data_IF_100321231001
#
_entry.id   IF_100321231001
#
_cell.length_a   1.000
_cell.length_b   1.000
_cell.length_c   1.000
_cell.angle_alpha   90.00
_cell.angle_beta   90.00
_cell.angle_gamma   90.00
#
_symmetry.space_group_name_H-M   'P 1'
#
loop_
_entity.id
_entity.type
_entity.pdbx_description
1 polymer ?
#
# COMPACT_ATOMS: atom_id res chain seq x y z
N UNK A 1 -2.70 27.21 -6.81
CA UNK A 1 -2.76 26.04 -5.98
C UNK A 1 -1.96 25.99 -5.03
N UNK A 2 -2.32 25.93 -3.88
CA UNK A 2 -1.95 26.22 -2.31
C UNK A 2 -0.55 25.48 -2.06
N UNK A 3 0.44 26.35 -1.94
CA UNK A 3 1.55 25.91 -1.77
C UNK A 3 1.83 26.26 0.05
N UNK A 4 3.15 25.42 0.58
CA UNK A 4 3.24 25.15 1.80
C UNK A 4 2.29 24.86 3.01
N UNK A 5 2.44 25.21 4.32
CA UNK A 5 2.17 24.22 5.45
C UNK A 5 0.26 23.90 5.58
N UNK A 6 0.35 25.21 4.99
CA UNK A 6 -1.78 25.47 4.92
C UNK A 6 -2.30 24.28 3.62
N UNK A 7 -1.79 24.29 2.78
CA UNK A 7 -2.49 22.98 1.91
C UNK A 7 -1.99 21.44 2.87
N UNK A 8 -1.01 21.22 3.48
CA UNK A 8 -0.97 19.75 4.22
C UNK A 8 -2.11 19.20 5.18
N UNK A 9 -2.44 20.62 5.75
CA UNK A 9 -3.82 20.10 7.11
C UNK A 9 -5.11 20.18 5.68
N UNK A 10 -5.36 20.75 4.93
CA UNK A 10 -6.27 20.32 4.21
C UNK A 10 -6.47 19.19 3.50
N UNK A 11 -4.50 18.63 2.92
CA UNK A 11 -4.93 17.37 2.35
C UNK A 11 -4.50 16.26 4.11
N UNK A 12 -4.61 16.16 4.94
CA UNK A 12 -4.80 15.55 6.05
C UNK A 12 -6.60 15.50 6.10
N UNK A 13 -7.05 16.63 6.19
CA UNK A 13 -8.29 16.53 7.29
C UNK A 13 -8.88 16.35 5.58
N UNK A 14 -8.84 16.11 4.36
CA UNK A 14 -9.83 15.72 3.44
C UNK A 14 -9.59 14.54 3.48
N UNK A 15 -8.34 13.47 4.01
CA UNK A 15 -8.06 12.25 3.63
C UNK A 15 -8.87 11.70 4.93
N UNK A 16 -8.64 12.56 5.95
CA UNK A 16 -9.34 11.85 7.24
C UNK A 16 -11.17 11.49 7.02
N UNK A 17 -11.38 12.83 6.44
CA UNK A 17 -12.99 13.05 6.58
C UNK A 17 -13.05 12.00 5.49
N UNK A 18 -13.08 12.08 4.36
CA UNK A 18 -13.36 11.01 3.16
C UNK A 18 -13.25 9.40 3.79
N UNK A 19 -12.32 9.26 4.67
CA UNK A 19 -11.90 8.11 5.17
C UNK A 19 -12.93 7.37 6.23
N UNK A 20 -13.74 8.19 6.54
CA UNK A 20 -14.97 7.98 7.16
C UNK A 20 -15.66 7.63 6.49
N UNK A 21 -16.14 8.14 5.34
CA UNK A 21 -16.96 7.64 4.28
C UNK A 21 -17.06 6.74 3.58
N UNK A 22 -18.60 5.99 3.06
CA UNK A 22 -18.63 4.92 1.71
C UNK A 22 -18.42 5.90 0.21
N UNK A 23 -17.45 6.91 -0.01
CA UNK A 23 -16.89 7.66 -0.91
C UNK A 23 -15.88 6.89 -1.19
N UNK A 24 -15.31 5.60 -1.92
CA UNK A 24 -14.23 5.37 -1.61
C UNK A 24 -13.00 5.81 -3.01
N UNK A 25 -13.91 6.31 -4.18
CA UNK A 25 -13.26 7.19 -5.25
C UNK A 25 -12.49 8.58 -5.03
N UNK A 26 -13.46 9.16 -4.28
CA UNK A 26 -12.86 10.53 -3.96
C UNK A 26 -12.04 10.46 -2.71
N UNK A 27 -12.37 9.31 -2.00
CA UNK A 27 -11.33 9.21 -0.56
C UNK A 27 -9.84 8.81 -1.14
N UNK A 28 -9.63 7.71 -2.43
CA UNK A 28 -8.81 7.42 -3.19
C UNK A 28 -8.30 8.49 -4.14
N UNK A 29 -9.09 9.65 -4.68
CA UNK A 29 -8.20 10.63 -5.32
C UNK A 29 -7.87 11.66 -4.67
N UNK A 30 -8.28 12.14 -2.99
CA UNK A 30 -7.38 12.88 -2.20
C UNK A 30 -6.32 12.23 -2.12
N UNK A 31 -5.89 10.98 -1.68
CA UNK A 31 -4.93 10.33 -1.30
C UNK A 31 -3.34 10.48 -2.57
N UNK A 32 -4.20 10.01 -3.93
CA UNK A 32 -3.10 10.72 -4.86
C UNK A 32 -3.33 11.97 -5.17
N UNK A 33 -3.95 12.89 -5.08
CA UNK A 33 -3.30 14.13 -4.94
C UNK A 33 -2.75 14.53 -3.70
N UNK A 34 -2.31 14.03 -2.44
CA UNK A 34 -2.03 14.75 -1.29
C UNK A 34 -0.34 13.56 -1.55
N UNK A 35 -0.57 12.44 -2.43
CA UNK A 35 1.02 12.04 -2.42
C UNK A 35 1.80 12.83 -3.54
N UNK A 36 1.08 13.04 -4.79
CA UNK A 36 1.91 14.12 -5.69
C UNK A 36 1.99 15.29 -4.45
N UNK A 37 1.78 15.96 -4.18
CA UNK A 37 1.84 17.43 -3.58
C UNK A 37 3.48 16.76 -2.16
N UNK A 38 2.96 15.91 -1.51
CA UNK A 38 4.15 15.05 -0.56
C UNK A 38 5.39 15.23 -1.60
N UNK A 39 5.59 14.80 -2.89
CA UNK A 39 6.09 14.23 -4.06
C UNK A 39 6.95 15.83 -4.55
N UNK A 40 6.00 16.66 -4.82
CA UNK A 40 6.53 18.42 -4.89
C UNK A 40 7.62 18.87 -3.88
N UNK A 41 6.84 18.47 -2.50
CA UNK A 41 7.78 18.79 -1.11
C UNK A 41 8.85 18.21 -0.95
N UNK A 42 9.52 17.40 -2.15
CA UNK A 42 10.53 16.33 -1.65
C UNK A 42 10.67 15.37 -0.10
N UNK A 43 9.45 15.07 -0.11
CA UNK A 43 8.78 14.14 0.77
C UNK A 43 8.37 12.90 0.56
N UNK A 44 9.37 12.32 -0.10
CA UNK A 44 9.28 10.80 -0.81
C UNK A 44 8.57 10.12 -0.08
N UNK A 45 9.11 9.48 1.23
CA UNK A 45 8.68 8.56 2.00
C UNK A 45 6.96 8.66 2.26
N UNK A 46 6.83 9.81 2.45
CA UNK A 46 4.94 9.79 2.97
C UNK A 46 4.81 10.16 1.76
N UNK A 47 4.96 10.56 0.32
CA UNK A 47 4.48 10.60 -0.47
C UNK A 47 4.07 8.75 -1.25
N UNK A 48 5.26 7.88 -1.26
CA UNK A 48 4.85 6.60 -1.32
C UNK A 48 3.79 5.79 -0.67
N UNK A 49 3.24 6.32 0.57
CA UNK A 49 2.61 6.35 1.51
C UNK A 49 1.55 6.69 1.12
N UNK A 50 0.97 7.72 0.96
CA UNK A 50 -0.26 8.24 0.03
C UNK A 50 -0.29 7.35 -1.45
N UNK A 51 0.35 7.47 -2.68
CA UNK A 51 0.55 7.06 -3.49
C UNK A 51 0.23 5.29 -3.79
N UNK A 52 1.15 4.82 -2.70
CA UNK A 52 0.32 3.48 -2.92
C UNK A 52 -1.05 2.88 -2.61
N UNK A 53 -1.49 3.98 -1.24
CA UNK A 53 -2.81 3.61 -0.98
C UNK A 53 -3.82 3.94 -1.83
N UNK A 54 -3.82 5.24 -2.57
CA UNK A 54 -4.37 5.69 -3.97
C UNK A 54 -4.48 4.88 -5.01
N UNK A 55 -2.98 4.13 -5.50
CA UNK A 55 -3.06 2.87 -6.57
C UNK A 55 -3.87 1.96 -6.50
N UNK A 56 -3.73 1.47 -5.35
CA UNK A 56 -4.15 0.15 -4.79
C UNK A 56 -6.28 0.23 -5.18
N UNK A 57 -6.38 1.56 -4.25
CA UNK A 57 -7.87 1.70 -3.80
C UNK A 57 -8.67 1.79 -5.47
N UNK A 58 -7.75 3.19 -6.31
CA UNK A 58 -8.19 3.44 -7.74
C UNK A 58 -8.25 1.95 -8.86
N UNK A 59 -7.11 1.40 -8.75
CA UNK A 59 -7.24 -0.04 -8.96
C UNK A 59 -8.67 -1.33 -8.91
N UNK A 60 -8.95 -1.47 -7.94
CA UNK A 60 -10.05 -1.85 -7.55
C UNK A 60 -11.13 -1.36 -7.96
N UNK A 61 -11.01 -0.38 -8.03
CA UNK A 61 -12.39 0.41 -8.54
C UNK A 61 -12.47 0.81 -10.41
N UNK A 62 -11.34 0.41 -10.60
CA UNK A 62 -11.48 0.21 -12.11
C UNK A 62 -11.33 1.84 -12.80
N UNK A 63 -10.44 2.66 -11.91
CA UNK A 63 -10.86 3.88 -12.20
C UNK A 63 -9.21 4.06 -12.82
N UNK A 64 -8.89 3.12 -13.80
CA UNK A 64 -7.45 3.37 -14.84
C UNK A 64 -7.07 4.40 -15.16
N UNK A 65 -7.01 5.72 -15.49
CA UNK A 65 -6.37 6.49 -15.72
C UNK A 65 -6.08 7.21 -14.01
N UNK A 66 -6.97 6.91 -13.12
CA UNK A 66 -5.91 7.73 -11.95
C UNK A 66 -4.89 6.39 -11.47
N UNK A 67 -5.02 5.48 -11.34
CA UNK A 67 -4.24 4.41 -11.22
C UNK A 67 -3.01 4.68 -11.59
N UNK A 68 -2.56 4.69 -12.92
CA UNK A 68 -1.90 5.18 -13.61
C UNK A 68 -1.06 5.73 -13.42
N UNK A 69 -1.59 7.19 -13.42
CA UNK A 69 -1.00 8.25 -12.79
C UNK A 69 -0.54 8.01 -11.44
N UNK A 70 -1.08 7.39 -10.38
CA UNK A 70 -0.58 7.16 -9.13
C UNK A 70 0.61 6.16 -9.24
N UNK A 71 1.05 5.20 -10.23
CA UNK A 71 1.77 4.45 -10.59
C UNK A 71 3.07 5.39 -11.00
N UNK A 72 2.73 6.30 -11.94
CA UNK A 72 3.96 7.27 -12.47
C UNK A 72 4.38 8.24 -11.43
N UNK A 73 3.89 8.57 -10.68
CA UNK A 73 4.26 9.36 -9.39
C UNK A 73 4.75 8.54 -8.38
N UNK A 74 4.22 7.31 -8.26
CA UNK A 74 5.47 6.19 -7.17
C UNK A 74 6.59 6.35 -7.83
N UNK A 75 6.99 6.07 -9.11
CA UNK A 75 8.37 5.53 -10.31
C UNK A 75 8.93 6.70 -9.77
N UNK A 76 8.59 8.14 -9.77
CA UNK A 76 9.03 9.50 -9.65
C UNK A 76 9.81 9.87 -8.47
N UNK A 77 9.11 8.80 -7.29
CA UNK A 77 9.74 9.27 -5.88
C UNK A 77 10.86 8.31 -5.97
N UNK A 78 11.46 7.97 -6.97
CA UNK A 78 12.77 7.19 -6.83
C UNK A 78 12.94 6.40 -5.90
N UNK A 79 13.04 4.98 -6.23
CA UNK A 79 13.66 3.80 -5.60
C UNK A 79 15.03 4.08 -5.21
N UNK A 80 15.40 4.84 -3.90
CA UNK A 80 16.12 4.56 -3.33
C UNK A 80 15.90 4.29 -1.91
N UNK A 81 16.04 2.67 -1.59
CA UNK A 81 15.74 2.44 -0.35
C UNK A 81 16.34 2.80 0.66
N UNK A 82 16.09 3.88 1.66
CA UNK A 82 16.42 4.14 2.54
C UNK A 82 15.37 3.93 4.01
N UNK A 83 15.50 2.23 4.08
CA UNK A 83 14.66 1.85 4.49
C UNK A 83 14.66 2.91 6.15
N UNK A 84 13.64 2.94 6.35
CA UNK A 84 12.82 3.00 7.83
C UNK A 84 12.16 2.01 8.01
N UNK A 85 12.45 1.51 9.03
CA UNK A 85 12.04 -0.31 9.47
C UNK A 85 10.60 0.37 9.97
N UNK A 86 9.42 -0.33 9.04
CA UNK A 86 8.53 -0.93 9.64
C UNK A 86 8.79 -1.41 10.75
N UNK A 87 7.99 -1.55 11.83
CA UNK A 87 8.01 -2.00 12.57
C UNK A 87 8.07 -3.58 12.88
N UNK A 88 9.19 -4.01 13.16
CA UNK A 88 8.90 -5.82 12.89
C UNK A 88 7.95 -6.49 14.02
N UNK A 89 6.87 -7.40 13.92
CA UNK A 89 5.99 -7.40 14.88
C UNK A 89 4.71 -6.78 14.67
N UNK A 90 4.46 -5.73 13.43
CA UNK A 90 3.38 -5.26 13.24
C UNK A 90 2.32 -6.39 12.85
N UNK A 91 0.90 -6.33 13.45
CA UNK A 91 -0.04 -7.37 12.92
C UNK A 91 -0.63 -6.78 11.55
N UNK A 92 -0.56 -7.95 10.63
CA UNK A 92 -1.10 -8.16 9.48
C UNK A 92 -2.51 -7.65 9.30
N UNK A 93 -2.74 -6.44 8.11
CA UNK A 93 -3.97 -6.52 7.53
C UNK A 93 -4.63 -7.86 7.34
N UNK A 94 -6.19 -7.51 7.09
CA UNK A 94 -6.91 -9.08 6.97
C UNK A 94 -6.51 -9.18 5.17
N UNK A 95 -6.11 -8.18 4.00
CA UNK A 95 -5.70 -7.99 2.86
C UNK A 95 -4.45 -8.75 3.11
N UNK A 96 -2.99 -8.21 3.76
CA UNK A 96 -1.75 -8.62 3.56
C UNK A 96 -1.72 -9.57 4.40
N UNK A 97 -2.74 -10.65 4.97
CA UNK A 97 -2.97 -12.04 5.77
C UNK A 97 -3.65 -12.54 4.50
N UNK A 98 -4.48 -12.47 3.78
CA UNK A 98 -4.83 -13.13 2.47
C UNK A 98 -4.23 -13.10 1.48
N UNK A 99 -3.36 -11.87 1.09
CA UNK A 99 -2.19 -12.08 0.02
C UNK A 99 -1.26 -13.12 0.49
N UNK A 100 -0.73 -13.38 1.66
CA UNK A 100 0.47 -13.96 2.52
C UNK A 100 0.36 -15.29 2.65
N UNK A 101 -1.31 -15.85 2.76
CA UNK A 101 -1.85 -16.79 2.69
C UNK A 101 -1.81 -17.39 0.92
N UNK A 102 -2.41 -16.88 0.00
CA UNK A 102 -2.22 -17.46 -1.17
C UNK A 102 -1.06 -17.56 -1.49
N UNK A 103 0.10 -16.64 -0.85
CA UNK A 103 1.54 -16.56 -1.14
C UNK A 103 2.09 -18.07 -0.76
N UNK A 104 1.69 -18.15 0.57
CA UNK A 104 1.96 -19.34 1.26
C UNK A 104 2.07 -20.42 0.47
N UNK A 105 0.83 -20.53 -0.15
CA UNK A 105 0.51 -21.83 -0.88
C UNK A 105 0.67 -21.99 -2.53
N UNK A 106 1.86 -21.26 -2.72
CA UNK A 106 2.44 -21.00 -3.99
C UNK A 106 1.84 -20.47 -5.31
N UNK A 107 1.10 -19.37 -5.08
CA UNK A 107 0.02 -18.56 -5.79
C UNK A 107 0.95 -17.00 -6.34
N UNK A 108 1.58 -17.27 -7.99
CA UNK A 108 1.94 -16.42 -8.25
C UNK A 108 1.29 -15.18 -8.14
N UNK A 109 2.05 -13.99 -8.22
CA UNK A 109 1.62 -12.99 -8.26
C UNK A 109 0.75 -12.25 -8.88
N UNK A 110 0.58 -12.56 -10.37
CA UNK A 110 -0.33 -12.88 -11.56
C UNK A 110 -1.57 -13.48 -11.04
N UNK A 111 -1.58 -14.52 -10.65
CA UNK A 111 -2.61 -15.47 -9.83
C UNK A 111 -3.49 -15.08 -8.79
N UNK A 112 -2.61 -14.50 -7.80
CA UNK A 112 -3.35 -14.07 -6.76
C UNK A 112 -3.83 -12.51 -7.31
N UNK A 113 -3.32 -11.74 -7.91
CA UNK A 113 -3.39 -10.69 -8.62
C UNK A 113 -4.72 -10.98 -9.37
N UNK A 114 -5.31 -12.12 -10.37
CA UNK A 114 -6.37 -12.08 -10.83
C UNK A 114 -7.57 -12.82 -9.43
N UNK A 115 -6.74 -13.36 -9.01
CA UNK A 115 -7.93 -13.47 -7.55
C UNK A 115 -8.79 -12.48 -7.22
N UNK A 116 -7.80 -11.75 -6.43
CA UNK A 116 -8.01 -10.38 -5.99
C UNK A 116 -9.16 -9.12 -6.75
N UNK A 117 -8.26 -9.47 -7.98
CA UNK A 117 -8.54 -8.39 -8.94
C UNK A 117 -7.78 -7.18 -8.86
N UNK A 118 -6.77 -7.28 -8.53
CA UNK A 118 -5.70 -6.39 -8.35
C UNK A 118 -4.45 -6.88 -9.65
N UNK A 119 -3.33 -5.57 -9.52
CA UNK A 119 -2.00 -5.98 -10.48
C UNK A 119 -1.28 -7.14 -9.73
N UNK A 120 -0.62 -7.83 -10.25
CA UNK A 120 0.57 -8.32 -9.97
C UNK A 120 1.60 -7.46 -9.03
N UNK A 121 1.77 -6.50 -9.61
CA UNK A 121 2.81 -5.27 -8.71
C UNK A 121 2.03 -4.78 -7.70
N UNK A 122 0.55 -4.61 -7.73
CA UNK A 122 0.17 -4.34 -6.36
C UNK A 122 0.49 -5.21 -5.24
N UNK A 123 0.01 -6.79 -5.33
CA UNK A 123 0.72 -8.14 -4.79
C UNK A 123 2.09 -8.08 -4.08
N UNK A 124 2.62 -7.58 -5.43
CA UNK A 124 4.46 -7.84 -4.91
C UNK A 124 4.60 -6.54 -3.53
N UNK A 125 4.06 -5.06 -3.93
CA UNK A 125 4.02 -4.21 -2.93
C UNK A 125 3.57 -4.79 -1.47
N UNK A 126 2.25 -5.60 -1.17
CA UNK A 126 1.41 -5.73 -0.23
C UNK A 126 2.60 -7.30 0.65
N UNK A 127 3.43 -7.92 -0.63
CA UNK A 127 4.29 -8.83 0.04
C UNK A 127 5.09 -8.25 0.34
N UNK A 128 5.82 -7.04 0.01
CA UNK A 128 7.05 -6.43 0.33
C UNK A 128 6.85 -5.64 1.80
N UNK A 129 5.70 -5.57 2.41
CA UNK A 129 5.22 -4.90 3.51
C UNK A 129 5.16 -5.89 4.50
N UNK A 130 4.33 -7.24 4.13
CA UNK A 130 4.63 -8.63 4.98
C UNK A 130 5.65 -8.87 5.29
N UNK A 131 6.49 -8.51 4.48
CA UNK A 131 7.72 -9.35 4.67
C UNK A 131 8.53 -8.36 5.75
N UNK A 132 8.54 -7.49 5.82
CA UNK A 132 8.43 -6.46 6.99
C UNK A 132 7.81 -6.94 8.41
N UNK A 133 6.59 -6.50 8.16
CA UNK A 133 6.09 -6.97 9.34
C UNK A 133 6.09 -8.44 9.67
N UNK A 134 6.29 -9.47 9.11
CA UNK A 134 6.69 -10.87 9.58
C UNK A 134 8.04 -10.91 10.03
N UNK A 135 9.32 -10.46 9.30
CA UNK A 135 10.39 -9.67 9.75
C UNK A 135 11.58 -10.90 8.85
N UNK A 136 10.38 -11.45 7.88
CA UNK A 136 10.98 -12.16 6.72
C UNK A 136 11.74 -11.61 5.50
N UNK A 137 12.81 -12.41 4.82
CA UNK A 137 13.71 -11.97 3.70
C UNK A 137 13.17 -12.57 2.44
N UNK A 138 12.14 -13.45 2.54
CA UNK A 138 11.58 -13.96 1.21
C UNK A 138 10.45 -14.74 1.63
N UNK A 139 9.86 -14.85 0.21
CA UNK A 139 8.77 -15.59 -0.12
C UNK A 139 8.82 -16.92 0.81
N UNK A 140 9.66 -18.07 0.40
CA UNK A 140 9.01 -19.22 0.84
C UNK A 140 9.53 -19.65 2.39
N UNK A 141 9.70 -18.15 3.21
CA UNK A 141 9.59 -18.03 4.40
C UNK A 141 7.90 -17.46 4.72
N UNK A 142 7.58 -17.62 4.04
CA UNK A 142 5.71 -16.57 4.36
C UNK A 142 4.88 -18.25 5.02
N UNK A 143 5.14 -19.13 4.21
CA UNK A 143 4.82 -20.65 4.44
C UNK A 143 5.54 -21.13 5.99
N UNK A 144 6.24 -21.25 6.07
CA UNK A 144 6.87 -21.35 7.53
C UNK A 144 6.26 -20.84 8.47
N UNK A 145 6.52 -19.39 8.32
CA UNK A 145 5.95 -18.35 9.57
C UNK A 145 4.37 -18.26 9.70
N UNK A 146 4.29 -18.57 8.99
CA UNK A 146 2.45 -18.65 8.55
C UNK A 146 2.05 -20.28 9.30
N UNK A 147 2.82 -20.89 9.18
CA UNK A 147 2.43 -22.29 10.27
C UNK A 147 3.48 -21.98 11.62
N UNK A 148 3.87 -21.53 11.73
CA UNK A 148 4.27 -20.94 13.11
C UNK A 148 3.36 -20.13 13.77
N UNK A 149 2.55 -19.41 13.06
CA UNK A 149 1.60 -18.32 13.81
C UNK A 149 0.74 -19.20 14.41
N UNK A 150 -0.19 -19.77 14.84
CA UNK A 150 -0.86 -19.86 15.77
C UNK A 150 -0.67 -19.89 17.08
N UNK A 151 -0.30 -19.06 17.99
CA UNK A 151 -0.63 -18.78 19.47
C UNK A 151 -1.82 -19.67 20.17
N UNK A 152 -1.87 -20.54 20.32
CA UNK A 152 -3.18 -21.19 21.18
C UNK A 152 -3.53 -19.66 22.64
N UNK A 153 -4.90 -19.27 22.28
CA UNK A 153 -5.12 -18.54 23.21
C UNK A 153 -5.06 -19.50 24.60
N UNK A 154 -4.47 -18.85 25.41
CA UNK A 154 -4.31 -19.43 26.85
C UNK A 154 -4.24 -18.13 28.04
#
# INVERSE_FOLDING_TARGET
>A
MSEGPAAETLYREAVERLGRTAVRLTFARARLLYGEWLRRENRRVDAREQLGIAYEMLSEIGAEAFAERARRELQATGETIRKRPAETGATLTAQEAQIARMAGNGLTNPQIGARLFISPHTVEWHLRKVFVKLGIASRKQIGTTLLQGTPASA
#
